data_IF_050653204146
#
_entry.id   IF_050653204146
#
_cell.length_a   1.000
_cell.length_b   1.000
_cell.length_c   1.000
_cell.angle_alpha   90.00
_cell.angle_beta   90.00
_cell.angle_gamma   90.00
#
_symmetry.space_group_name_H-M   'P 1'
#
loop_
_entity.id
_entity.type
_entity.pdbx_description
1 polymer ?
#
# COMPACT_ATOMS: atom_id res chain seq x y z
N UNK A 1 42.98 37.90 -50.81
CA UNK A 1 42.20 36.95 -50.88
C UNK A 1 41.69 36.76 -49.11
N UNK A 2 40.10 37.31 -48.82
CA UNK A 2 39.87 37.05 -47.05
C UNK A 2 39.20 35.73 -47.06
N UNK A 3 40.10 34.90 -46.45
CA UNK A 3 39.47 33.68 -45.68
C UNK A 3 38.43 33.72 -45.09
N UNK A 4 37.48 32.89 -45.51
CA UNK A 4 35.72 33.17 -44.16
C UNK A 4 36.09 32.01 -43.26
N UNK A 5 36.47 32.28 -41.99
CA UNK A 5 36.50 31.16 -41.01
C UNK A 5 34.67 30.78 -40.68
N UNK A 6 34.22 30.29 -41.60
CA UNK A 6 32.57 29.48 -41.00
C UNK A 6 33.09 28.77 -39.66
N UNK A 7 32.63 29.70 -38.25
CA UNK A 7 32.71 28.56 -37.15
C UNK A 7 31.30 27.91 -37.26
N UNK A 8 31.75 26.63 -37.37
CA UNK A 8 30.39 25.46 -37.10
C UNK A 8 30.35 25.63 -35.20
N UNK A 9 28.94 26.48 -34.70
CA UNK A 9 28.54 26.05 -33.86
C UNK A 9 27.51 24.68 -33.75
N UNK A 10 28.31 23.97 -33.32
CA UNK A 10 27.87 22.34 -32.70
C UNK A 10 26.66 22.53 -32.17
N UNK A 11 25.85 22.85 -32.27
CA UNK A 11 24.70 22.53 -30.80
C UNK A 11 24.28 20.80 -30.23
N UNK A 12 25.37 20.75 -29.27
CA UNK A 12 25.28 19.51 -28.46
C UNK A 12 23.78 19.21 -27.94
N UNK A 13 22.76 19.27 -28.25
CA UNK A 13 21.75 18.75 -27.80
C UNK A 13 21.77 17.38 -26.79
N UNK A 14 21.89 17.74 -25.55
CA UNK A 14 22.01 16.60 -24.34
C UNK A 14 20.28 16.84 -24.20
N UNK A 15 20.42 15.35 -24.85
CA UNK A 15 19.28 14.77 -24.55
C UNK A 15 19.17 14.37 -22.91
N UNK A 16 18.80 14.81 -22.25
CA UNK A 16 18.30 13.74 -20.67
C UNK A 16 16.91 13.09 -20.55
N UNK A 17 17.49 11.91 -20.95
CA UNK A 17 16.47 10.56 -20.88
C UNK A 17 16.18 10.87 -18.77
N UNK A 18 15.21 11.49 -18.86
CA UNK A 18 14.61 11.41 -17.24
C UNK A 18 14.31 9.94 -17.35
N UNK A 19 14.99 8.95 -16.51
CA UNK A 19 14.37 7.32 -16.11
C UNK A 19 13.16 7.82 -14.93
N UNK A 20 12.42 8.24 -15.38
CA UNK A 20 11.56 8.17 -14.27
C UNK A 20 10.86 6.54 -14.21
N UNK A 21 12.34 6.11 -12.69
CA UNK A 21 11.44 4.86 -12.16
C UNK A 21 10.30 4.80 -12.07
N UNK A 22 9.20 4.42 -12.39
CA UNK A 22 8.11 4.06 -11.58
C UNK A 22 8.74 3.58 -9.92
N UNK A 23 8.83 3.65 -9.47
CA UNK A 23 8.80 2.77 -7.81
C UNK A 23 7.59 2.05 -7.60
N UNK A 24 7.77 0.45 -8.50
CA UNK A 24 6.56 -0.65 -8.55
C UNK A 24 6.82 -1.03 -6.63
N UNK A 25 5.39 -0.66 -6.16
CA UNK A 25 5.01 -1.09 -4.84
C UNK A 25 5.25 -2.48 -4.55
N UNK A 26 6.17 -2.22 -3.00
CA UNK A 26 6.18 -3.62 -2.77
C UNK A 26 5.26 -4.83 -2.52
N UNK A 27 3.77 -4.16 -2.28
CA UNK A 27 2.71 -5.09 -1.77
C UNK A 27 1.77 -4.51 -2.70
N UNK A 28 0.45 -5.73 -2.97
CA UNK A 28 -0.65 -4.88 -3.23
C UNK A 28 -1.66 -5.22 -2.74
N UNK A 29 -2.68 -3.85 -2.57
CA UNK A 29 -3.86 -3.94 -1.72
C UNK A 29 -4.88 -4.78 -2.22
N UNK A 30 -5.61 -5.99 -1.50
CA UNK A 30 -6.55 -6.48 -1.74
C UNK A 30 -8.01 -6.27 -0.71
N UNK A 31 -8.82 -6.75 -1.50
CA UNK A 31 -10.26 -7.21 -0.82
C UNK A 31 -11.16 -8.18 -1.58
N UNK A 32 -12.10 -8.29 -1.11
CA UNK A 32 -13.16 -9.87 -1.41
C UNK A 32 -13.57 -9.21 -2.79
N UNK A 33 -13.67 -10.43 -3.53
CA UNK A 33 -14.32 -10.28 -4.79
C UNK A 33 -15.61 -9.32 -5.00
N UNK A 34 -16.59 -10.00 -3.65
CA UNK A 34 -17.74 -9.33 -3.42
C UNK A 34 -17.76 -7.90 -3.03
N UNK A 35 -16.95 -7.01 -2.91
CA UNK A 35 -16.21 -6.03 -2.49
C UNK A 35 -16.30 -4.72 -3.85
N UNK A 36 -17.53 -3.50 -3.92
CA UNK A 36 -17.58 -2.93 -4.77
C UNK A 36 -16.30 -1.83 -4.68
N UNK A 37 -15.46 -2.17 -3.83
CA UNK A 37 -14.22 -0.89 -4.65
C UNK A 37 -13.56 -1.51 -5.17
N UNK A 38 -13.23 -0.52 -6.37
CA UNK A 38 -12.14 -0.04 -6.92
C UNK A 38 -10.37 0.49 -6.95
N UNK A 39 -10.82 1.59 -6.02
CA UNK A 39 -9.70 2.11 -5.65
C UNK A 39 -10.09 2.41 -4.10
N UNK A 40 -9.10 3.44 -3.41
CA UNK A 40 -9.24 3.75 -2.08
C UNK A 40 -7.58 4.21 -1.18
N UNK A 41 -7.91 5.70 -0.94
CA UNK A 41 -7.12 6.40 -0.94
C UNK A 41 -6.45 5.84 0.32
N UNK A 42 -5.01 6.08 0.51
CA UNK A 42 -3.84 5.87 1.67
C UNK A 42 -4.76 6.31 2.59
N UNK A 43 -5.29 7.57 3.10
CA UNK A 43 -6.00 7.47 4.37
C UNK A 43 -7.15 6.76 4.71
N UNK A 44 -7.70 6.45 4.15
CA UNK A 44 -9.02 4.95 4.20
C UNK A 44 -8.66 4.10 5.00
N UNK A 45 -7.08 3.46 3.90
CA UNK A 45 -6.25 2.47 4.16
C UNK A 45 -6.03 2.26 5.72
N UNK A 46 -5.21 3.26 6.07
CA UNK A 46 -4.64 3.54 7.13
C UNK A 46 -5.70 3.45 8.67
N UNK A 47 -6.81 4.36 8.05
CA UNK A 47 -7.88 4.28 9.30
C UNK A 47 -8.15 2.92 9.26
N UNK A 48 -8.62 2.65 8.63
CA UNK A 48 -9.29 1.24 8.21
C UNK A 48 -8.68 0.16 9.02
N UNK A 49 -7.42 -0.12 9.00
CA UNK A 49 -6.14 -0.98 9.89
C UNK A 49 -5.85 -0.42 10.85
N UNK A 50 -5.71 1.19 11.41
CA UNK A 50 -5.58 1.61 12.66
C UNK A 50 -6.95 1.16 13.71
N UNK A 51 -7.63 0.74 12.90
CA UNK A 51 -9.36 0.94 13.40
C UNK A 51 -10.02 2.43 13.88
N UNK A 52 -9.44 3.11 13.17
CA UNK A 52 -9.96 4.66 13.37
C UNK A 52 -11.26 4.63 12.75
N UNK A 53 -11.78 3.75 11.67
CA UNK A 53 -12.94 3.47 10.93
C UNK A 53 -13.13 2.20 10.75
N UNK A 54 -14.31 1.62 10.92
CA UNK A 54 -15.08 -0.07 10.80
C UNK A 54 -15.53 0.14 9.49
N UNK A 55 -15.65 0.99 8.65
CA UNK A 55 -16.12 0.87 7.37
C UNK A 55 -15.40 1.05 5.90
N UNK A 56 -15.42 0.98 4.63
CA UNK A 56 -14.99 1.31 3.46
C UNK A 56 -15.75 2.65 2.69
N UNK A 57 -14.91 3.47 2.06
CA UNK A 57 -15.58 4.95 1.76
C UNK A 57 -17.40 4.25 1.27
N UNK A 58 -17.86 2.86 0.74
CA UNK A 58 -19.11 3.14 -0.06
C UNK A 58 -19.89 2.85 1.71
N UNK A 59 -19.57 2.71 2.82
CA UNK A 59 -20.51 2.38 3.79
C UNK A 59 -20.31 0.83 4.27
N UNK A 60 -20.05 0.17 3.78
CA UNK A 60 -19.66 -1.36 3.83
C UNK A 60 -18.56 -1.68 4.66
N UNK A 61 -19.00 -2.66 5.66
CA UNK A 61 -17.98 -2.79 6.84
C UNK A 61 -16.52 -3.64 6.64
N UNK A 62 -16.07 -3.04 6.96
CA UNK A 62 -14.29 -3.34 6.82
C UNK A 62 -13.30 -4.19 8.14
N UNK A 63 -13.20 -5.12 7.63
CA UNK A 63 -12.17 -6.57 8.48
C UNK A 63 -11.13 -6.13 7.68
N UNK A 64 -10.17 -5.50 8.81
CA UNK A 64 -8.55 -5.36 8.42
C UNK A 64 -7.57 -6.58 8.90
N UNK A 65 -7.06 -7.38 7.81
CA UNK A 65 -5.95 -8.96 8.13
C UNK A 65 -4.15 -8.19 8.18
N UNK A 66 -3.63 -8.25 8.88
CA UNK A 66 -2.08 -7.55 8.54
C UNK A 66 -1.05 -8.99 8.76
N UNK A 67 -0.24 -8.95 8.06
CA UNK A 67 1.37 -9.19 8.47
C UNK A 67 1.91 -9.71 9.88
N UNK A 68 2.50 -9.96 9.71
CA UNK A 68 3.54 -10.26 10.85
C UNK A 68 4.24 -9.16 11.44
N UNK A 69 4.55 -9.16 12.55
CA UNK A 69 5.39 -7.50 12.73
C UNK A 69 6.83 -7.99 12.09
N UNK A 70 7.45 -9.37 11.81
CA UNK A 70 8.95 -9.22 11.06
C UNK A 70 8.78 -9.31 9.81
N UNK A 71 7.52 -9.18 9.13
CA UNK A 71 7.46 -9.08 7.58
C UNK A 71 8.22 -7.94 7.14
N UNK A 72 8.98 -7.73 6.03
CA UNK A 72 9.35 -6.78 4.91
C UNK A 72 8.18 -5.74 4.52
N UNK A 73 7.09 -7.18 4.00
CA UNK A 73 6.04 -6.63 3.37
C UNK A 73 5.21 -5.55 3.91
N UNK A 74 5.50 -5.65 5.91
CA UNK A 74 4.48 -4.86 6.51
C UNK A 74 5.06 -3.77 6.93
N UNK A 75 6.58 -3.61 7.10
CA UNK A 75 7.50 -2.46 7.01
C UNK A 75 7.06 -1.42 6.22
N UNK A 76 7.18 -2.04 4.70
CA UNK A 76 7.11 -0.82 3.62
C UNK A 76 5.67 -0.49 3.16
N UNK A 77 4.42 -1.45 3.76
CA UNK A 77 2.81 -1.17 4.15
C UNK A 77 3.08 0.30 4.80
N UNK A 78 3.53 -0.08 5.66
CA UNK A 78 3.21 1.06 7.02
C UNK A 78 3.88 2.12 6.85
N UNK A 79 5.30 2.23 6.16
CA UNK A 79 5.94 3.70 5.75
C UNK A 79 5.15 4.05 5.31
N UNK A 80 4.48 3.30 3.51
CA UNK A 80 3.66 4.27 2.90
C UNK A 80 2.28 4.66 3.02
N UNK A 81 1.71 3.67 4.29
CA UNK A 81 0.23 3.88 4.55
C UNK A 81 -0.26 4.73 5.52
N UNK A 82 1.01 4.53 6.83
CA UNK A 82 0.68 4.98 8.23
C UNK A 82 1.41 6.65 8.17
N UNK A 83 2.63 6.39 7.32
CA UNK A 83 3.64 7.55 7.07
C UNK A 83 4.59 6.91 8.58
N UNK A 84 4.74 5.92 9.03
CA UNK A 84 5.62 5.84 10.26
C UNK A 84 6.05 4.02 10.00
N UNK A 85 7.36 3.89 10.90
CA UNK A 85 8.12 2.26 10.56
C UNK A 85 6.51 1.28 11.44
N UNK A 86 6.73 0.53 11.18
CA UNK A 86 5.66 -0.92 11.77
C UNK A 86 5.89 -1.28 13.17
N UNK A 87 6.94 -0.55 13.99
CA UNK A 87 7.42 -0.41 15.78
C UNK A 87 6.62 0.98 15.75
N UNK A 88 6.43 1.86 15.30
CA UNK A 88 5.12 2.96 15.89
C UNK A 88 3.65 2.05 15.83
N UNK A 89 3.45 2.02 14.37
CA UNK A 89 2.32 1.32 15.06
C UNK A 89 2.16 -0.02 15.46
N UNK A 90 2.91 -0.97 16.59
CA UNK A 90 3.21 -1.40 17.30
C UNK A 90 3.22 -0.86 18.82
N UNK A 91 3.86 0.02 18.53
CA UNK A 91 3.58 0.81 20.45
C UNK A 91 2.20 1.55 20.09
N UNK A 92 1.68 2.05 18.71
CA UNK A 92 0.31 2.74 19.04
C UNK A 92 -0.85 1.31 19.36
N UNK A 93 -0.66 -0.07 19.10
CA UNK A 93 -1.15 -0.64 19.43
C UNK A 93 -1.20 -1.23 21.07
N UNK A 94 0.04 -1.55 21.50
CA UNK A 94 0.49 -1.73 22.78
C UNK A 94 -0.35 -0.70 23.80
N UNK A 95 -0.55 0.81 23.46
CA UNK A 95 -1.03 1.61 24.29
C UNK A 95 -2.61 1.58 24.12
N UNK A 96 -2.89 0.97 22.99
CA UNK A 96 -4.68 0.96 23.06
C UNK A 96 -5.00 -0.40 23.95
N UNK A 97 -4.62 -1.73 24.08
CA UNK A 97 -4.40 -2.67 24.24
C UNK A 97 -4.34 -2.43 25.84
N UNK A 98 -2.88 -1.56 26.54
CA UNK A 98 -3.29 -1.16 27.92
C UNK A 98 -4.39 -0.25 28.29
N UNK A 99 -4.91 0.71 27.27
CA UNK A 99 -5.85 0.78 27.81
C UNK A 99 -7.36 0.39 27.62
N UNK A 100 -7.31 -0.73 27.28
CA UNK A 100 -8.52 -1.31 26.84
C UNK A 100 -9.44 -1.09 26.39
N UNK A 101 -9.30 -0.43 25.07
CA UNK A 101 -9.76 0.10 24.52
C UNK A 101 -10.55 -0.34 22.53
N UNK A 102 -9.03 -0.83 22.53
CA UNK A 102 -8.93 -1.65 21.11
C UNK A 102 -8.23 -2.88 21.08
N UNK A 103 -7.68 -3.68 20.35
CA UNK A 103 -7.18 -4.28 19.75
C UNK A 103 -6.57 -4.66 18.36
N UNK A 104 -5.27 -4.48 17.49
CA UNK A 104 -4.60 -5.04 16.35
C UNK A 104 -5.68 -6.21 15.53
N UNK A 105 -5.34 -5.51 14.53
CA UNK A 105 -5.77 -6.72 13.50
C UNK A 105 -5.06 -7.73 13.68
N UNK A 106 -5.98 -9.55 13.18
CA UNK A 106 -5.23 -10.20 13.30
C UNK A 106 -3.89 -10.58 12.33
N UNK A 107 -2.91 -10.76 12.99
CA UNK A 107 -1.58 -11.05 12.06
C UNK A 107 -1.87 -12.75 10.91
N UNK A 108 -1.86 -12.48 9.87
CA UNK A 108 -1.83 -13.98 9.35
C UNK A 108 -0.81 -14.03 8.09
N UNK A 109 0.09 -15.19 8.12
CA UNK A 109 0.99 -15.32 6.83
C UNK A 109 0.03 -14.71 5.35
N UNK A 110 1.15 -14.61 4.36
CA UNK A 110 0.59 -14.33 3.11
C UNK A 110 -0.42 -15.47 2.60
N UNK A 111 -0.59 -16.34 2.64
CA UNK A 111 -1.13 -17.39 2.53
C UNK A 111 -2.77 -17.38 3.46
N UNK A 112 -2.41 -17.17 4.29
CA UNK A 112 -3.62 -16.60 5.19
C UNK A 112 -4.41 -15.79 4.89
N UNK A 113 -3.62 -14.35 4.65
CA UNK A 113 -4.39 -13.15 4.68
C UNK A 113 -5.23 -13.26 3.16
N UNK A 114 -4.86 -13.98 2.25
CA UNK A 114 -5.59 -14.63 1.01
C UNK A 114 -6.50 -15.47 1.32
N UNK A 115 -6.42 -15.92 2.37
CA UNK A 115 -7.73 -17.24 2.38
C UNK A 115 -8.88 -16.43 3.04
N UNK A 116 -8.53 -15.83 3.89
CA UNK A 116 -9.03 -14.19 5.06
C UNK A 116 -10.08 -13.41 3.99
N UNK A 117 -9.38 -13.31 2.97
CA UNK A 117 -10.06 -12.23 2.16
C UNK A 117 -11.18 -12.76 1.34
N UNK A 118 -10.50 -14.17 0.60
CA UNK A 118 -11.34 -14.46 0.15
C UNK A 118 -12.64 -15.29 0.48
N UNK A 119 -12.47 -15.28 2.08
CA UNK A 119 -13.66 -15.70 2.84
C UNK A 119 -14.54 -15.07 2.92
N UNK A 120 -14.03 -13.73 3.55
CA UNK A 120 -14.92 -12.59 4.14
C UNK A 120 -15.38 -11.41 3.57
N UNK A 121 -16.43 -11.35 3.00
CA UNK A 121 -16.91 -10.39 2.25
C UNK A 121 -15.94 -8.34 2.66
N UNK A 122 -16.02 -8.16 3.71
CA UNK A 122 -15.34 -7.11 4.20
C UNK A 122 -13.95 -7.13 4.40
N UNK A 123 -13.59 -8.51 4.22
CA UNK A 123 -12.20 -8.20 4.47
C UNK A 123 -11.39 -7.29 3.24
N UNK A 124 -9.53 -6.77 4.41
CA UNK A 124 -8.90 -5.97 3.65
C UNK A 124 -7.81 -6.46 3.87
N UNK A 125 -6.74 -6.55 3.15
CA UNK A 125 -5.65 -6.95 3.53
C UNK A 125 -4.41 -6.46 2.87
N UNK A 126 -3.18 -6.87 2.65
CA UNK A 126 -2.35 -6.73 1.79
C UNK A 126 -1.05 -8.05 1.26
N UNK A 127 -0.73 -8.58 0.76
CA UNK A 127 0.31 -9.22 0.43
C UNK A 127 1.50 -8.44 -0.81
N UNK A 128 2.56 -9.44 -0.89
CA UNK A 128 3.26 -9.07 -1.82
C UNK A 128 3.34 -8.65 -3.21
N UNK A 129 3.79 -7.78 -4.19
CA UNK A 129 3.34 -8.01 -5.04
C UNK A 129 3.78 -8.90 -6.11
N UNK A 130 4.12 -9.59 -5.30
CA UNK A 130 4.49 -11.00 -6.71
C UNK A 130 3.85 -12.22 -6.34
N UNK A 131 2.89 -12.12 -5.01
CA UNK A 131 1.64 -12.92 -5.14
C UNK A 131 0.68 -12.93 -5.71
N UNK A 132 0.53 -14.43 -5.94
CA UNK A 132 -0.66 -15.15 -7.26
C UNK A 132 -2.34 -14.01 -5.84
N UNK A 133 -2.51 -13.50 -6.98
CA UNK A 133 -4.12 -13.12 -6.28
C UNK A 133 -5.22 -13.37 -6.85
N UNK A 134 -4.86 -14.30 -7.61
CA UNK A 134 -6.68 -15.75 -7.86
C UNK A 134 -7.56 -15.80 -6.71
N UNK A 135 -8.74 -15.27 -6.94
CA UNK A 135 -9.89 -15.54 -6.00
C UNK A 135 -9.72 -14.14 -5.53
N UNK A 136 -9.34 -12.98 -4.87
CA UNK A 136 -9.15 -12.07 -4.60
C UNK A 136 -9.33 -10.81 -5.74
N UNK A 137 -9.43 -9.61 -5.25
CA UNK A 137 -10.01 -8.38 -5.53
C UNK A 137 -8.79 -7.22 -6.07
N UNK A 138 -7.68 -6.66 -6.37
CA UNK A 138 -6.44 -5.89 -5.87
C UNK A 138 -7.82 -4.37 -6.01
N UNK A 139 -6.60 -4.14 -5.59
CA UNK A 139 -7.26 -2.45 -5.34
C UNK A 139 -6.32 -1.36 -5.59
N UNK A 140 -6.57 -0.30 -6.19
CA UNK A 140 -5.60 0.47 -6.69
C UNK A 140 -5.78 1.72 -5.46
N UNK A 141 -4.28 1.73 -4.96
CA UNK A 141 -4.53 2.80 -3.66
C UNK A 141 -3.81 4.07 -4.27
N UNK A 142 -4.65 5.38 -3.92
CA UNK A 142 -4.11 5.95 -4.20
C UNK A 142 -4.03 7.47 -3.07
N UNK A 143 -3.05 8.36 -3.36
CA UNK A 143 -2.71 9.59 -1.94
C UNK A 143 -3.74 10.83 -1.77
N UNK A 144 -5.17 10.61 -3.03
CA UNK A 144 -6.28 10.67 -2.83
C UNK A 144 -7.52 10.16 -3.16
#
# INVERSE_FOLDING_TARGET
>A
MKQLRVCAVSLFVIFIWSNVWAQTKAYKVIVNPSNPTTSISYENVSRIFLKKSSKFPNGSNASPVDLPGNSAIREQFSQDIHGKPASEVEAYWQKLIFSGRDIPPAQKSEKGVLDFVRSNDGAIGYVSAAADTAGVKVVLVTKF
#
